data_IF_499641105013
#
_entry.id   IF_499641105013
#
_cell.length_a   1.000
_cell.length_b   1.000
_cell.length_c   1.000
_cell.angle_alpha   90.00
_cell.angle_beta   90.00
_cell.angle_gamma   90.00
#
_symmetry.space_group_name_H-M   'P 1'
#
loop_
_entity.id
_entity.type
_entity.pdbx_description
1 polymer ?
#
# COMPACT_ATOMS: atom_id res chain seq x y z
N UNK A 1 1.67 -21.56 24.80
CA UNK A 1 2.11 -20.62 23.68
C UNK A 1 1.07 -19.96 23.13
N UNK A 2 1.19 -18.29 22.79
CA UNK A 2 0.23 -17.57 22.61
C UNK A 2 0.49 -17.31 20.84
N UNK A 3 0.03 -18.11 20.04
CA UNK A 3 0.47 -18.42 18.53
C UNK A 3 0.27 -16.30 18.70
N UNK A 4 0.50 -15.51 18.45
CA UNK A 4 0.91 -13.84 17.76
C UNK A 4 0.35 -14.41 16.20
N UNK A 5 -1.12 -14.53 15.92
CA UNK A 5 -1.50 -13.88 15.16
C UNK A 5 -0.86 -13.02 14.47
N UNK A 6 -0.41 -12.86 13.47
CA UNK A 6 0.98 -11.99 12.33
C UNK A 6 -0.49 -11.82 11.33
N UNK A 7 -0.42 -10.54 11.25
CA UNK A 7 -1.97 -9.77 10.29
C UNK A 7 -0.61 -9.82 9.18
N UNK A 8 -0.79 -10.61 7.71
CA UNK A 8 -0.12 -10.19 6.57
C UNK A 8 -1.00 -8.98 6.01
N UNK A 9 0.49 -8.59 4.92
CA UNK A 9 -0.29 -7.18 4.06
C UNK A 9 -0.99 -7.63 3.07
N UNK A 10 -2.43 -7.16 3.21
CA UNK A 10 -3.58 -7.83 2.08
C UNK A 10 -3.02 -7.78 0.53
N UNK A 11 -2.20 -7.38 0.50
CA UNK A 11 -1.43 -7.46 -0.98
C UNK A 11 -0.52 -8.55 -1.41
N UNK A 12 -0.77 -9.53 -1.96
CA UNK A 12 -0.04 -10.66 -2.13
C UNK A 12 1.14 -10.51 -2.55
N UNK A 13 1.53 -9.66 -3.34
CA UNK A 13 2.64 -9.15 -3.85
C UNK A 13 3.48 -8.71 -2.56
N UNK A 14 3.10 -8.78 -1.31
CA UNK A 14 4.20 -7.69 -0.39
C UNK A 14 4.11 -9.03 0.63
N UNK A 15 5.66 -9.18 1.07
CA UNK A 15 6.05 -10.11 2.09
C UNK A 15 5.75 -9.71 3.64
N UNK A 16 5.22 -8.53 3.71
CA UNK A 16 5.35 -7.51 5.01
C UNK A 16 3.91 -8.26 5.83
N UNK A 17 4.34 -8.78 7.19
CA UNK A 17 3.56 -8.87 7.96
C UNK A 17 3.41 -8.21 9.73
N UNK A 18 2.47 -8.14 10.73
CA UNK A 18 2.23 -6.91 11.26
C UNK A 18 1.53 -7.63 12.37
N UNK A 19 2.08 -6.80 13.84
CA UNK A 19 1.28 -7.65 15.00
C UNK A 19 -0.45 -7.58 15.16
N UNK A 20 -0.95 -6.54 14.38
CA UNK A 20 -2.19 -6.10 14.42
C UNK A 20 -2.49 -5.46 13.00
N UNK A 21 -3.77 -5.92 12.97
CA UNK A 21 -4.41 -5.63 11.51
C UNK A 21 -4.46 -4.08 11.22
N UNK A 22 -4.59 -3.17 12.03
CA UNK A 22 -5.04 -2.25 11.78
C UNK A 22 -3.43 -1.33 11.19
N UNK A 23 -2.45 -1.77 11.19
CA UNK A 23 -1.41 -1.54 10.97
C UNK A 23 -0.80 -2.05 9.66
N UNK A 24 -1.11 -3.73 9.47
CA UNK A 24 -1.64 -4.24 7.92
C UNK A 24 -2.43 -3.05 7.13
N UNK A 25 -3.31 -2.84 7.46
CA UNK A 25 -4.76 -1.92 6.89
C UNK A 25 -3.50 -0.97 6.36
N UNK A 26 -3.15 0.01 7.24
CA UNK A 26 -2.34 0.88 7.29
C UNK A 26 -1.21 1.35 6.17
N UNK A 27 -0.52 0.17 6.47
CA UNK A 27 0.66 -0.31 5.26
C UNK A 27 0.01 -0.51 4.12
N UNK A 28 -0.60 -1.39 3.78
CA UNK A 28 -1.47 -1.72 2.95
C UNK A 28 -2.25 -0.24 2.15
N UNK A 29 -2.64 0.82 2.65
CA UNK A 29 -3.13 1.70 2.80
C UNK A 29 -2.13 2.89 1.78
N UNK A 30 -1.17 2.82 2.37
CA UNK A 30 -0.07 3.91 2.05
C UNK A 30 0.69 2.89 0.81
N UNK A 31 0.90 2.07 0.86
CA UNK A 31 1.83 1.11 -0.31
C UNK A 31 1.67 0.34 -1.07
N UNK A 32 0.19 0.22 -1.20
CA UNK A 32 -0.39 -0.61 -2.46
C UNK A 32 -2.04 -0.48 -2.49
N UNK A 33 -2.28 1.11 -1.88
CA UNK A 33 -3.54 1.90 -2.38
C UNK A 33 -2.49 2.36 -3.47
N UNK A 34 -2.79 1.58 -4.78
CA UNK A 34 -2.19 2.03 -5.84
C UNK A 34 -2.72 3.79 -5.93
N UNK A 35 -1.75 4.14 -5.96
CA UNK A 35 -1.81 5.65 -7.04
C UNK A 35 -2.94 5.72 -7.88
N UNK A 36 -4.40 6.22 -7.51
CA UNK A 36 -5.12 6.30 -8.75
C UNK A 36 -5.29 6.45 -9.92
N UNK A 37 -3.51 7.53 -10.12
CA UNK A 37 -3.01 8.51 -10.39
C UNK A 37 -2.15 8.59 -11.25
N UNK A 38 -1.80 7.07 -12.40
CA UNK A 38 -0.71 7.06 -13.20
C UNK A 38 -0.18 7.96 -14.40
N UNK A 39 1.23 8.17 -14.77
CA UNK A 39 1.57 9.21 -15.65
C UNK A 39 1.49 8.06 -16.79
N UNK A 40 0.31 8.67 -18.22
CA UNK A 40 0.93 7.51 -19.15
C UNK A 40 2.01 8.27 -19.88
N UNK A 41 3.10 9.17 -19.60
CA UNK A 41 4.20 9.06 -20.02
C UNK A 41 5.44 8.74 -19.66
N UNK A 42 5.38 8.03 -18.60
CA UNK A 42 6.39 7.52 -17.67
C UNK A 42 6.19 6.14 -16.87
N UNK A 43 4.76 6.18 -16.84
CA UNK A 43 4.37 4.96 -16.25
C UNK A 43 4.73 5.37 -14.33
N UNK A 44 4.65 6.56 -13.68
CA UNK A 44 5.03 7.19 -12.43
C UNK A 44 3.56 6.82 -11.33
N UNK A 45 3.39 6.57 -10.28
CA UNK A 45 2.29 6.03 -9.71
C UNK A 45 1.70 7.38 -8.44
N UNK A 46 1.19 8.30 -8.40
CA UNK A 46 0.54 9.06 -7.78
C UNK A 46 -0.97 8.81 -6.86
N UNK A 47 -0.47 9.01 -5.53
CA UNK A 47 -1.49 8.96 -4.79
C UNK A 47 -2.84 10.28 -4.73
N UNK A 48 -2.25 11.25 -5.29
CA UNK A 48 -3.37 12.08 -5.59
C UNK A 48 -3.21 12.70 -7.05
N UNK A 49 -4.39 12.84 -7.53
CA UNK A 49 -4.39 13.83 -9.03
C UNK A 49 -3.74 15.07 -8.62
N UNK A 50 -3.63 15.83 -8.15
CA UNK A 50 -2.74 16.87 -8.11
C UNK A 50 -1.29 16.84 -7.87
N UNK A 51 -1.12 15.73 -7.63
CA UNK A 51 0.13 15.13 -7.46
C UNK A 51 0.96 15.32 -9.29
N UNK A 52 -0.01 14.11 -9.42
CA UNK A 52 0.15 13.93 -11.07
C UNK A 52 0.33 14.76 -12.15
N UNK A 53 -0.65 16.14 -11.67
CA UNK A 53 -0.53 17.14 -12.46
C UNK A 53 0.57 18.11 -12.73
N UNK A 54 1.15 17.92 -11.12
CA UNK A 54 2.41 18.76 -10.87
C UNK A 54 3.60 18.40 -11.55
N UNK A 55 3.62 16.60 -11.98
CA UNK A 55 4.62 15.96 -11.97
C UNK A 55 5.04 16.32 -13.39
#
# INVERSE_FOLDING_TARGET
HRERRRYPCPNPQCPRTFSRANDAKRHAKASHDEARFTCDACSDHFQRRDSLHRH
#
